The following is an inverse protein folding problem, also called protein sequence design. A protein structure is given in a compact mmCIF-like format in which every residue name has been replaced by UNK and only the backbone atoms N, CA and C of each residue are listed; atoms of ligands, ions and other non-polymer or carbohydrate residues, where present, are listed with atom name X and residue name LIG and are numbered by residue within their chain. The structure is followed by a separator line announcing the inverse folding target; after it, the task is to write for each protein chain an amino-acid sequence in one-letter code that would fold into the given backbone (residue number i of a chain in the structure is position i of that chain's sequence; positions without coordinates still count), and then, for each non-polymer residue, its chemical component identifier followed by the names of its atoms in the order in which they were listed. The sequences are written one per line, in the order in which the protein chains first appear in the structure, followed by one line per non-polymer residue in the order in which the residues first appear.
data_IF_156339306038
#
_entry.id   IF_156339306038
#
_cell.length_a   1.000
_cell.length_b   1.000
_cell.length_c   1.000
_cell.angle_alpha   90.00
_cell.angle_beta   90.00
_cell.angle_gamma   90.00
#
_symmetry.space_group_name_H-M   'P 1'
#
loop_
_entity.id
_entity.type
_entity.pdbx_description
1 polymer ?
#
# COMPACT_ATOMS: atom_id res chain seq x y z
N UNK A 1 -12.29 14.00 -32.39
CA UNK A 1 -10.36 14.12 -32.15
C UNK A 1 -9.94 14.34 -30.53
N UNK A 2 -9.31 13.26 -30.22
CA UNK A 2 -8.59 13.33 -28.89
C UNK A 2 -8.05 14.36 -28.19
N UNK A 3 -8.86 15.00 -26.96
CA UNK A 3 -8.03 16.05 -26.37
C UNK A 3 -6.99 15.94 -26.15
N UNK A 4 -5.64 16.79 -26.23
CA UNK A 4 -4.21 16.60 -26.04
C UNK A 4 -3.91 16.21 -24.38
N UNK A 5 -4.75 17.34 -23.92
CA UNK A 5 -5.52 17.21 -22.09
C UNK A 5 -5.98 16.04 -21.54
N UNK A 6 -6.97 15.31 -22.46
CA UNK A 6 -7.48 14.24 -22.21
C UNK A 6 -6.47 13.09 -22.26
N UNK A 7 -5.62 12.93 -23.37
CA UNK A 7 -4.21 11.61 -23.17
C UNK A 7 -3.55 12.01 -22.64
N UNK A 8 -2.80 13.05 -21.88
CA UNK A 8 -2.35 13.52 -20.88
C UNK A 8 -2.77 12.98 -19.27
N UNK A 9 -3.97 13.58 -19.25
CA UNK A 9 -4.46 12.95 -17.93
C UNK A 9 -4.96 11.51 -17.55
N UNK A 10 -5.26 11.03 -18.93
CA UNK A 10 -5.01 9.48 -18.83
C UNK A 10 -4.09 8.80 -18.77
N UNK A 11 -2.74 9.32 -19.38
CA UNK A 11 -1.58 8.43 -19.00
C UNK A 11 -1.18 8.97 -17.79
N UNK A 12 -1.09 9.75 -17.35
CA UNK A 12 -0.99 10.52 -15.94
C UNK A 12 -1.61 9.24 -14.99
N UNK A 13 -2.65 9.12 -15.38
CA UNK A 13 -3.89 7.98 -14.21
C UNK A 13 -3.68 6.91 -14.51
N UNK A 14 -2.80 6.22 -15.68
CA UNK A 14 -2.18 4.89 -15.76
C UNK A 14 -0.97 5.01 -14.85
N UNK A 15 0.03 5.54 -14.66
CA UNK A 15 1.01 5.95 -14.18
C UNK A 15 0.84 5.92 -12.70
N UNK A 16 -0.25 6.70 -12.23
CA UNK A 16 -0.18 6.51 -10.62
C UNK A 16 -0.70 5.62 -10.00
N UNK A 17 -2.05 4.33 -11.04
CA UNK A 17 -2.31 3.25 -11.00
C UNK A 17 -1.41 2.27 -10.95
N UNK A 18 -0.15 2.24 -11.67
CA UNK A 18 1.02 1.08 -11.49
C UNK A 18 1.96 1.77 -10.03
N UNK A 19 2.25 2.97 -10.03
CA UNK A 19 3.07 3.47 -9.32
C UNK A 19 2.22 3.03 -7.52
N UNK A 20 0.94 2.98 -7.37
CA UNK A 20 0.63 3.10 -6.18
C UNK A 20 0.00 1.32 -6.15
N UNK A 21 0.15 0.60 -7.03
CA UNK A 21 0.31 -1.03 -6.81
C UNK A 21 1.31 -1.46 -6.74
N UNK A 22 2.29 -1.01 -7.12
CA UNK A 22 3.96 -1.59 -7.25
C UNK A 22 4.49 -1.06 -5.53
N UNK A 23 3.86 0.18 -5.08
CA UNK A 23 4.13 0.56 -3.73
C UNK A 23 3.18 -0.71 -2.64
N UNK A 24 2.13 -0.75 -2.91
CA UNK A 24 1.13 -1.59 -2.11
C UNK A 24 1.85 -3.27 -1.86
N UNK A 25 2.17 -3.64 -3.29
CA UNK A 25 3.17 -4.67 -3.32
C UNK A 25 4.27 -4.70 -2.19
N UNK A 26 5.17 -3.91 -2.17
CA UNK A 26 6.46 -3.26 -1.66
C UNK A 26 6.22 -3.74 -0.28
N UNK A 27 4.97 -2.66 0.56
CA UNK A 27 4.83 -2.96 1.29
C UNK A 27 3.85 -4.00 2.60
N UNK A 28 3.45 -4.85 1.01
CA UNK A 28 3.28 -6.25 2.13
C UNK A 28 4.21 -7.20 1.89
N UNK A 29 5.00 -7.29 0.91
CA UNK A 29 6.58 -8.08 1.31
C UNK A 29 7.09 -7.28 2.51
N UNK A 30 7.20 -5.81 2.75
CA UNK A 30 7.57 -5.79 4.60
C UNK A 30 6.89 -6.54 5.07
N UNK A 31 5.91 -6.02 5.43
CA UNK A 31 4.89 -6.53 6.49
C UNK A 31 4.74 -7.97 7.08
N UNK A 32 4.98 -8.95 5.56
CA UNK A 32 5.19 -10.62 5.61
C UNK A 32 6.90 -10.68 5.66
N UNK A 33 7.55 -9.95 5.76
CA UNK A 33 9.06 -10.09 6.29
C UNK A 33 9.16 -9.97 7.75
N UNK A 34 8.71 -9.24 8.27
CA UNK A 34 8.37 -8.76 9.88
C UNK A 34 7.72 -9.44 10.23
N UNK A 35 6.97 -10.21 9.73
CA UNK A 35 5.74 -10.96 10.88
C UNK A 35 6.87 -12.42 10.90
N UNK A 36 7.24 -12.60 9.71
CA UNK A 36 8.32 -14.18 9.28
C UNK A 36 9.22 -13.92 10.38
N UNK A 37 9.89 -12.90 10.39
CA UNK A 37 10.97 -12.44 11.01
C UNK A 37 10.66 -12.28 12.82
N UNK A 38 9.27 -11.95 13.26
CA UNK A 38 8.86 -12.11 14.64
C UNK A 38 8.44 -13.44 14.93
N UNK A 39 7.84 -14.32 14.17
CA UNK A 39 7.12 -15.65 14.42
C UNK A 39 8.81 -16.68 14.68
N UNK A 40 9.67 -16.64 13.86
CA UNK A 40 10.32 -17.12 13.72
C UNK A 40 11.72 -17.02 15.26
N UNK A 41 11.53 -15.68 15.38
CA UNK A 41 12.33 -15.44 16.76
C UNK A 41 11.89 -16.10 18.23
N UNK A 42 10.23 -15.83 17.42
CA UNK A 42 9.84 -16.28 18.80
C UNK A 42 9.92 -17.59 19.51
N UNK A 43 10.23 -18.66 17.80
CA UNK A 43 10.47 -20.05 18.02
C UNK A 43 11.95 -20.21 18.99
N UNK A 44 12.72 -19.37 18.80
CA UNK A 44 14.00 -19.18 18.26
C UNK A 44 14.13 -18.70 20.26
N UNK A 45 13.34 -17.89 20.83
CA UNK A 45 13.55 -17.85 21.82
C UNK A 45 12.76 -18.79 22.73
N UNK A 46 12.03 -19.45 23.16
CA UNK A 46 11.38 -20.82 23.57
C UNK A 46 12.56 -21.20 23.63
N UNK A 47 13.36 -21.96 22.61
CA UNK A 47 14.59 -23.04 22.89
C UNK A 47 15.77 -22.17 23.73
N UNK A 48 15.76 -20.95 23.93
CA UNK A 48 16.96 -20.39 24.44
C UNK A 48 16.53 -20.26 25.46
N UNK A 49 15.41 -19.57 26.15
CA UNK A 49 14.96 -19.54 27.28
C UNK A 49 14.53 -20.72 28.36
N UNK A 50 14.36 -22.03 27.27
CA UNK A 50 14.77 -23.39 27.96
C UNK A 50 16.44 -23.69 28.39
N UNK A 51 16.81 -23.45 27.24
CA UNK A 51 18.17 -23.72 27.56
C UNK A 51 19.00 -23.08 28.93
N UNK A 52 18.61 -21.99 28.64
CA UNK A 52 18.63 -20.97 30.22
C UNK A 52 18.21 -21.17 31.04
N UNK A 53 17.16 -21.66 31.67
CA UNK A 53 16.50 -22.21 31.84
C UNK A 53 17.60 -23.65 32.99
N UNK A 54 17.30 -24.73 31.81
CA UNK A 54 18.58 -25.41 32.17
C UNK A 54 19.80 -25.22 32.87
N UNK A 55 20.46 -24.54 32.43
CA UNK A 55 21.96 -23.63 32.83
C UNK A 55 21.47 -23.53 34.52
N UNK A 56 20.53 -22.09 34.80
CA UNK A 56 20.43 -21.87 36.16
C UNK A 56 20.02 -23.00 36.71
N UNK A 57 19.41 -24.08 36.49
CA UNK A 57 19.00 -25.23 37.11
C UNK A 57 19.97 -26.13 37.50
N UNK A 58 20.73 -26.50 36.69
CA UNK A 58 22.08 -26.85 36.99
C UNK A 58 23.10 -25.76 37.80
N UNK A 59 23.32 -24.81 38.13
CA UNK A 59 23.87 -23.64 39.14
C UNK A 59 23.63 -24.14 40.35
N UNK A 60 22.06 -23.89 40.67
CA UNK A 60 21.52 -23.94 41.82
C UNK A 60 21.88 -25.63 42.32
N UNK A 61 21.48 -26.22 41.69
CA UNK A 61 21.33 -27.94 41.93
C UNK A 61 23.03 -28.22 42.48
N UNK A 62 23.78 -28.13 41.85
CA UNK A 62 25.26 -28.37 42.17
C UNK A 62 25.57 -27.94 44.06
N UNK A 63 25.07 -26.35 44.23
CA UNK A 63 25.32 -26.23 45.50
C UNK A 63 26.95 -25.87 46.14
N UNK A 64 28.14 -26.62 45.23
CA UNK A 64 28.87 -26.44 45.11
C UNK A 64 29.58 -24.86 44.12
N UNK A 65 30.49 -23.56 44.74
CA UNK A 65 30.77 -22.65 44.08
C UNK A 65 31.56 -23.59 42.74
N UNK A 66 31.91 -24.19 42.39
CA UNK A 66 32.81 -24.56 41.14
C UNK A 66 33.25 -23.55 39.73
N UNK A 67 33.92 -23.54 39.57
CA UNK A 67 33.88 -22.37 38.17
C UNK A 67 32.52 -22.77 37.41
N UNK A 68 32.66 -24.25 37.04
CA UNK A 68 31.50 -24.73 35.92
C UNK A 68 29.77 -24.30 36.66
N UNK A 69 29.50 -24.51 37.76
CA UNK A 69 28.24 -23.83 38.33
C UNK A 69 27.86 -22.53 38.38
N UNK A 70 29.12 -21.77 38.60
CA UNK A 70 28.79 -19.78 38.56
C UNK A 70 28.58 -19.81 37.00
N UNK A 71 29.73 -20.66 35.93
CA UNK A 71 29.77 -20.61 34.47
C UNK A 71 28.37 -20.48 34.15
N UNK A 72 27.55 -21.32 34.29
CA UNK A 72 25.68 -22.17 33.88
C UNK A 72 25.12 -21.46 34.30
N UNK A 73 25.23 -20.90 35.76
CA UNK A 73 24.29 -19.69 35.99
C UNK A 73 23.82 -18.40 35.63
N UNK A 74 25.27 -17.84 35.29
CA UNK A 74 25.46 -16.25 34.54
C UNK A 74 25.05 -16.54 33.15
N UNK A 75 25.46 -17.66 32.55
CA UNK A 75 25.04 -18.06 30.96
C UNK A 75 23.12 -17.75 31.10
N UNK A 76 22.75 -18.57 31.87
CA UNK A 76 21.43 -18.39 31.98
C UNK A 76 20.56 -17.50 32.39
N UNK A 77 21.26 -16.76 33.68
CA UNK A 77 20.92 -15.38 33.83
C UNK A 77 20.92 -14.13 33.00
N UNK A 78 22.26 -14.17 32.28
CA UNK A 78 22.45 -13.30 30.95
C UNK A 78 21.13 -13.33 29.89
N UNK A 79 21.24 -14.69 30.09
CA UNK A 79 20.05 -15.37 28.40
C UNK A 79 18.92 -15.01 28.37
N UNK A 80 18.21 -14.90 29.36
CA UNK A 80 16.97 -14.59 29.84
C UNK A 80 16.42 -13.01 29.72
N UNK A 81 17.65 -12.37 29.99
CA UNK A 81 17.78 -10.58 29.97
C UNK A 81 17.60 -10.68 28.10
N UNK A 82 18.86 -10.75 28.01
CA UNK A 82 18.43 -10.72 26.11
C UNK A 82 17.22 -11.24 25.80
N UNK A 83 16.93 -12.44 25.66
CA UNK A 83 15.70 -12.79 25.53
C UNK A 83 14.52 -11.89 25.60
N UNK A 84 14.36 -11.22 26.82
CA UNK A 84 13.38 -10.48 27.06
C UNK A 84 13.41 -9.20 26.28
N UNK A 85 14.57 -8.37 26.51
CA UNK A 85 15.29 -6.89 25.49
C UNK A 85 14.49 -7.79 24.12
N UNK A 86 15.36 -8.97 23.77
CA UNK A 86 14.90 -9.43 22.10
C UNK A 86 13.03 -9.29 22.23
N UNK A 87 12.38 -9.88 23.27
CA UNK A 87 10.92 -10.10 23.06
C UNK A 87 10.66 -8.24 22.88
N UNK A 88 11.26 -7.23 23.46
CA UNK A 88 10.82 -6.06 23.56
C UNK A 88 10.81 -5.37 21.70
N UNK A 89 12.12 -5.84 21.94
CA UNK A 89 12.79 -4.93 20.29
C UNK A 89 11.29 -5.43 19.64
N UNK A 90 11.04 -7.38 18.81
CA UNK A 90 10.22 -7.56 18.35
C UNK A 90 8.92 -6.87 18.42
N UNK A 91 8.19 -6.50 19.70
CA UNK A 91 7.11 -6.13 19.82
C UNK A 91 6.96 -4.91 19.44
N UNK A 92 7.88 -4.09 19.65
CA UNK A 92 8.18 -2.66 18.48
C UNK A 92 8.21 -3.03 17.54
N UNK A 93 8.89 -3.85 16.86
CA UNK A 93 8.64 -3.80 15.58
C UNK A 93 7.68 -3.71 15.06
N UNK A 94 6.93 -4.87 15.89
CA UNK A 94 5.61 -5.10 15.15
C UNK A 94 4.73 -4.04 15.26
N UNK A 95 4.55 -3.29 16.38
CA UNK A 95 3.65 -1.88 16.57
C UNK A 95 3.89 -0.53 16.05
N UNK A 96 5.19 -0.83 15.93
CA UNK A 96 5.34 0.87 15.55
C UNK A 96 6.01 0.56 13.76
N UNK A 97 6.11 -0.35 13.13
CA UNK A 97 6.79 -0.60 11.74
C UNK A 97 5.51 -1.42 10.71
N UNK A 98 5.28 -2.64 11.25
CA UNK A 98 4.50 -3.66 10.76
C UNK A 98 2.80 -3.33 10.45
N UNK A 99 2.27 -2.98 11.64
CA UNK A 99 1.13 -2.43 11.31
C UNK A 99 0.51 -1.17 11.07
N UNK A 100 1.37 0.08 11.25
CA UNK A 100 1.16 1.14 10.30
C UNK A 100 1.11 0.60 9.10
N UNK A 101 2.05 0.19 8.16
CA UNK A 101 2.57 -0.42 7.02
C UNK A 101 1.13 -1.05 6.49
N UNK A 102 0.64 -2.17 7.37
CA UNK A 102 -0.35 -3.05 6.95
C UNK A 102 -2.07 -1.87 6.82
N UNK A 103 -2.27 -1.23 7.90
CA UNK A 103 -3.18 0.07 7.50
C UNK A 103 -3.30 0.10 6.84
N UNK A 104 -1.84 0.95 6.28
CA UNK A 104 -1.71 1.90 4.92
C UNK A 104 -2.35 0.90 3.67
N UNK A 105 -2.02 -0.28 3.68
CA UNK A 105 -2.14 -1.27 2.47
C UNK A 105 -3.61 -1.72 2.45
N UNK A 106 -4.62 -1.73 3.56
CA UNK A 106 -6.10 -1.65 3.86
C UNK A 106 -6.94 -0.60 3.85
N UNK A 107 -6.29 0.63 3.45
CA UNK A 107 -7.08 1.57 3.77
C UNK A 107 -7.65 2.24 2.79
N UNK A 108 -8.89 3.00 3.76
CA UNK A 108 -10.17 3.32 2.68
C UNK A 108 -9.61 4.13 1.44
N UNK A 109 -8.74 5.01 1.23
CA UNK A 109 -8.33 5.86 0.91
C UNK A 109 -7.59 5.60 -0.86
N UNK A 110 -6.64 4.85 -0.45
CA UNK A 110 -6.61 4.01 -2.07
C UNK A 110 -7.47 2.93 -2.70
N UNK A 111 -8.61 2.80 -1.72
CA UNK A 111 -9.44 1.94 -2.46
C UNK A 111 -10.96 2.54 -3.46
N UNK A 112 -10.73 4.27 -2.98
CA UNK A 112 -11.65 4.96 -3.06
C UNK A 112 -11.11 5.62 -3.98
N UNK A 113 -9.43 6.02 -4.27
CA UNK A 113 -9.02 6.26 -5.42
C UNK A 113 -9.12 5.70 -6.29
N UNK A 114 -8.91 4.33 -6.30
CA UNK A 114 -9.07 3.05 -7.08
C UNK A 114 -10.96 3.65 -8.12
N UNK A 115 -11.65 3.39 -6.82
CA UNK A 115 -12.98 3.67 -7.54
C UNK A 115 -13.08 4.46 -8.83
N UNK A 116 -12.94 5.97 -7.90
CA UNK A 116 -12.62 7.02 -8.93
C UNK A 116 -11.98 6.98 -10.37
N UNK A 117 -10.77 6.49 -10.62
CA UNK A 117 -10.54 5.69 -11.61
C UNK A 117 -11.00 5.03 -12.42
N UNK A 118 -11.94 3.60 -12.34
CA UNK A 118 -12.86 3.14 -12.55
C UNK A 118 -14.17 3.69 -13.06
N UNK A 119 -14.30 4.70 -12.76
CA UNK A 119 -15.21 5.29 -12.83
C UNK A 119 -15.03 6.25 -14.19
N UNK A 120 -13.51 6.92 -14.33
CA UNK A 120 -12.90 7.82 -15.11
C UNK A 120 -13.19 7.08 -16.42
N UNK A 121 -12.64 5.48 -16.42
CA UNK A 121 -12.50 5.09 -17.63
C UNK A 121 -14.29 4.54 -18.07
N UNK A 122 -14.63 4.31 -17.65
CA UNK A 122 -16.49 4.07 -17.74
C UNK A 122 -16.81 5.54 -18.24
N UNK A 123 -16.39 6.26 -18.00
CA UNK A 123 -17.04 7.85 -18.58
C UNK A 123 -16.20 8.42 -19.86
N UNK A 124 -15.17 7.84 -20.27
CA UNK A 124 -14.29 8.03 -21.16
C UNK A 124 -14.29 7.18 -22.52
N UNK A 125 -15.09 5.74 -21.78
CA UNK A 125 -15.82 5.02 -23.09
C UNK A 125 -17.62 5.61 -23.43
N UNK A 126 -17.93 5.66 -22.51
CA UNK A 126 -19.29 6.50 -22.96
C UNK A 126 -18.91 7.72 -23.54
N UNK A 127 -17.88 8.61 -23.31
CA UNK A 127 -17.54 9.44 -24.78
C UNK A 127 -17.20 9.05 -25.82
N UNK A 128 -16.77 7.91 -26.25
CA UNK A 128 -16.13 7.50 -27.23
C UNK A 128 -16.84 6.73 -28.09
N UNK A 129 -18.26 6.37 -27.44
CA UNK A 129 -19.42 5.78 -27.81
C UNK A 129 -20.25 6.64 -28.26
N UNK A 130 -20.57 8.31 -27.58
CA UNK A 130 -21.35 9.27 -28.08
C UNK A 130 -20.81 10.41 -29.37
N UNK A 131 -19.40 9.81 -29.54
CA UNK A 131 -18.38 10.70 -30.50
C UNK A 131 -18.77 10.00 -31.86
N UNK A 132 -18.42 8.46 -31.23
CA UNK A 132 -18.91 7.39 -32.68
C UNK A 132 -20.54 8.12 -33.36
N UNK A 133 -21.51 7.94 -32.18
CA UNK A 133 -23.06 8.36 -32.64
C UNK A 133 -23.04 9.57 -33.46
N UNK A 134 -22.15 10.53 -32.50
CA UNK A 134 -22.29 12.54 -33.02
C UNK A 134 -21.54 11.96 -34.54
N UNK A 135 -20.52 11.35 -35.17
CA UNK A 135 -19.45 11.37 -36.59
C UNK A 135 -20.85 10.52 -37.34
N UNK A 136 -21.90 9.25 -36.44
CA UNK A 136 -22.65 8.44 -37.50
C UNK A 136 -24.20 9.45 -37.65
N UNK A 137 -24.28 10.02 -37.05
CA UNK A 137 -25.54 11.58 -37.00
C UNK A 137 -24.77 12.95 -38.41
N UNK A 138 -23.54 12.89 -38.42
CA UNK A 138 -23.15 13.98 -38.99
C UNK A 138 -22.87 13.84 -40.71
N UNK A 139 -22.93 12.38 -41.03
CA UNK A 139 -22.47 11.75 -42.51
C UNK A 139 -23.88 11.49 -43.09
N UNK A 140 -25.07 11.24 -41.91
CA UNK A 140 -26.53 11.16 -42.67
C UNK A 140 -26.78 12.36 -42.42
N UNK A 141 -26.38 13.93 -43.02
CA UNK A 141 -26.94 15.24 -42.45
C UNK A 141 -27.24 15.38 -43.92
N UNK A 142 -26.57 14.66 -44.69
CA UNK A 142 -27.17 15.29 -46.63
C UNK A 142 -28.29 14.89 -46.50
N UNK A 143 -29.61 14.18 -46.27
CA UNK A 143 -30.86 14.16 -46.10
C UNK A 143 -31.75 14.79 -44.94
N UNK A 144 -31.28 16.04 -44.36
CA UNK A 144 -31.56 16.68 -43.20
C UNK A 144 -33.03 17.46 -43.16
N UNK A 145 -34.10 16.26 -42.71
CA UNK A 145 -35.22 16.89 -41.78
C UNK A 145 -35.02 17.84 -41.00
N UNK A 146 -35.79 18.86 -40.36
CA UNK A 146 -35.76 19.23 -39.03
C UNK A 146 -35.59 18.34 -37.79
N UNK A 147 -36.23 17.45 -37.72
CA UNK A 147 -36.15 16.29 -36.54
C UNK A 147 -34.92 15.94 -36.56
N UNK A 148 -33.97 15.27 -37.71
CA UNK A 148 -32.53 15.02 -37.69
C UNK A 148 -31.50 15.88 -37.50
N UNK A 149 -32.12 16.81 -37.37
CA UNK A 149 -31.23 18.32 -37.09
C UNK A 149 -31.42 18.51 -35.43
N UNK A 150 -32.51 18.22 -35.23
CA UNK A 150 -32.99 18.31 -33.85
C UNK A 150 -31.89 17.23 -32.69
N UNK A 151 -31.95 15.83 -33.21
CA UNK A 151 -31.23 15.10 -32.56
C UNK A 151 -29.52 14.83 -32.71
N UNK A 152 -29.36 15.30 -33.86
CA UNK A 152 -27.99 15.80 -33.69
C UNK A 152 -27.45 16.91 -32.74
N UNK A 153 -28.08 18.04 -32.69
CA UNK A 153 -27.74 18.79 -31.54
C UNK A 153 -28.41 18.33 -30.15
N UNK A 154 -29.02 17.76 -29.89
CA UNK A 154 -29.25 16.58 -28.74
C UNK A 154 -28.20 15.97 -28.56
N UNK A 155 -27.54 15.30 -29.56
CA UNK A 155 -26.53 14.67 -29.68
C UNK A 155 -25.05 14.68 -29.36
N UNK A 156 -24.78 15.95 -29.60
CA UNK A 156 -23.37 17.24 -29.48
C UNK A 156 -23.56 17.69 -28.33
N UNK A 157 -24.59 17.81 -27.66
CA UNK A 157 -24.36 18.97 -26.33
C UNK A 157 -24.39 17.32 -25.26
N UNK A 158 -24.99 16.10 -24.94
CA UNK A 158 -24.69 15.03 -24.55
C UNK A 158 -23.14 15.01 -24.77
N UNK A 159 -22.61 14.94 -25.58
CA UNK A 159 -21.02 14.61 -25.99
C UNK A 159 -20.14 15.71 -25.09
N UNK A 160 -20.65 17.35 -25.15
CA UNK A 160 -20.00 17.87 -24.36
C UNK A 160 -20.06 17.38 -22.91
N UNK A 161 -21.35 17.64 -22.37
CA UNK A 161 -21.70 17.26 -21.00
C UNK A 161 -20.76 16.26 -20.54
N UNK A 162 -20.73 14.74 -20.94
CA UNK A 162 -19.60 13.93 -20.80
C UNK A 162 -18.55 14.43 -20.67
N UNK A 163 -18.00 15.24 -22.04
CA UNK A 163 -16.67 15.52 -21.90
C UNK A 163 -16.44 16.35 -20.60
N UNK A 164 -16.90 17.52 -20.42
CA UNK A 164 -17.05 17.76 -19.12
C UNK A 164 -16.64 17.45 -17.81
N UNK A 165 -17.78 16.27 -17.63
CA UNK A 165 -17.89 15.57 -16.47
C UNK A 165 -16.73 14.93 -16.24
N UNK A 166 -16.07 14.33 -17.63
CA UNK A 166 -15.09 13.40 -18.08
C UNK A 166 -13.85 13.88 -17.12
N UNK A 167 -13.38 14.96 -17.46
CA UNK A 167 -12.50 15.71 -17.22
C UNK A 167 -12.53 16.71 -15.64
N UNK A 168 -13.72 16.43 -14.95
CA UNK A 168 -13.47 16.87 -14.02
C UNK A 168 -13.21 15.85 -13.26
N UNK A 169 -14.11 14.29 -13.37
CA UNK A 169 -13.50 13.05 -12.79
C UNK A 169 -11.94 12.76 -12.75
N UNK A 170 -11.66 12.95 -13.92
CA UNK A 170 -10.19 12.82 -14.11
C UNK A 170 -9.12 13.45 -13.41
N UNK A 171 -9.65 14.84 -13.07
CA UNK A 171 -8.83 15.55 -12.17
C UNK A 171 -9.18 15.45 -10.61
N UNK A 172 -10.15 14.83 -10.49
CA UNK A 172 -10.68 14.00 -8.84
C UNK A 172 -9.80 13.26 -8.52
N UNK A 173 -10.04 12.22 -9.78
CA UNK A 173 -9.36 10.56 -9.46
C UNK A 173 -7.28 11.09 -9.51
N UNK A 174 -7.11 11.88 -10.45
CA UNK A 174 -5.19 12.16 -10.23
C UNK A 174 -5.39 13.08 -8.96
N UNK A 175 -6.11 13.98 -8.51
CA UNK A 175 -5.91 14.53 -7.11
C UNK A 175 -5.64 13.19 -6.12
N UNK A 176 -6.87 12.64 -5.52
CA UNK A 176 -6.56 11.39 -4.60
C UNK A 176 -5.60 10.77 -4.88
N UNK A 177 -5.36 9.79 -6.37
CA UNK A 177 -4.27 9.14 -6.31
C UNK A 177 -2.54 9.56 -6.40
N UNK A 178 -2.99 10.99 -6.61
CA UNK A 178 -1.41 11.87 -5.84
C UNK A 178 -1.82 11.16 -4.28
N UNK A 179 -2.15 12.09 -3.71
CA UNK A 179 -2.44 12.37 -2.19
C UNK A 179 -1.82 10.85 -1.48
N UNK A 180 -2.75 9.52 -2.25
CA UNK A 180 -2.22 8.15 -2.10
C UNK A 180 -0.90 7.87 -2.40
N UNK A 181 -0.28 8.10 -2.86
CA UNK A 181 0.80 8.10 -3.66
C UNK A 181 2.12 8.33 -2.69
N UNK A 182 1.81 9.67 -2.49
CA UNK A 182 2.90 10.45 -1.24
C UNK A 182 2.31 9.75 0.06
N UNK A 183 1.04 9.09 -0.05
CA UNK A 183 1.12 9.35 1.77
C UNK A 183 1.67 7.71 1.89
N UNK A 184 1.72 6.32 0.54
CA UNK A 184 2.13 5.48 0.72
C UNK A 184 3.90 5.56 0.51
N UNK A 185 4.50 6.37 -0.15
CA UNK A 185 5.60 6.94 -0.30
C UNK A 185 6.40 7.31 1.32
N UNK A 186 5.76 8.69 1.49
CA UNK A 186 6.21 8.79 3.18
C UNK A 186 5.94 7.86 4.19
N UNK A 187 4.87 6.79 4.73
CA UNK A 187 4.83 5.87 5.34
C UNK A 187 5.70 4.63 5.74
N UNK A 188 6.10 4.39 3.79
CA UNK A 188 7.00 3.48 3.79
C UNK A 188 8.31 3.89 4.19
N UNK A 189 8.70 5.10 3.50
CA UNK A 189 10.03 5.97 4.24
C UNK A 189 10.22 5.67 5.26
N UNK A 190 9.22 6.38 6.89
CA UNK A 190 9.53 6.41 7.84
C UNK A 190 9.77 5.41 8.43
N UNK A 191 8.78 4.41 8.33
CA UNK A 191 8.74 3.12 8.78
C UNK A 191 10.39 2.20 8.27
N UNK A 192 10.84 2.55 7.29
CA UNK A 192 12.23 1.60 6.79
C UNK A 192 13.25 2.62 7.82
N UNK A 193 13.08 3.65 7.65
CA UNK A 193 13.78 4.73 8.73
C UNK A 193 14.06 4.34 10.17
N UNK A 194 12.75 4.11 10.75
CA UNK A 194 12.18 3.87 11.82
C UNK A 194 12.95 1.83 12.25
N UNK A 195 13.05 1.30 11.46
CA UNK A 195 13.24 0.01 11.72
C UNK A 195 14.88 -0.15 11.43
N UNK A 196 15.49 0.84 10.83
CA UNK A 196 16.74 1.19 11.01
C UNK A 196 17.56 1.70 12.13
N UNK A 197 16.80 2.57 12.85
CA UNK A 197 17.03 2.74 13.99
C UNK A 197 17.07 1.56 15.01
N UNK A 198 16.08 1.33 14.83
CA UNK A 198 16.03 -0.16 15.97
C UNK A 198 16.92 -0.82 15.85
N UNK A 199 17.68 -1.51 14.55
CA UNK A 199 18.80 -2.00 14.36
C UNK A 199 20.21 -1.84 14.92
N UNK A 200 20.34 -0.63 15.48
CA UNK A 200 21.25 0.17 15.96
C UNK A 200 22.01 1.22 14.69
N UNK A 201 21.74 1.60 14.00
CA UNK A 201 21.84 2.78 13.35
C UNK A 201 21.78 3.86 13.35
N UNK A 202 23.02 4.73 13.24
CA UNK A 202 23.19 6.19 14.00
C UNK A 202 22.96 6.44 12.60
#
# INVERSE_FOLDING_TARGET
MVDESELQCHQQLENLYRSTRDAKHFQRDIVRGIEGYISTNKKQMHIVRKLAEDSCNYGIECACNAPLAMATSNFGASHTVIQDQKETLLGILGQQVSEPIRASISGAPLEDARHLIRRYDRMRQELESQAAEVIRRQSKFRDASSESLGKLKDAERRLSELKTSMLILGKEAAKAMLAVEEQQQQITYHKLLKMFQLAGGC
#
